data_IF_818299635007
#
_entry.id   IF_818299635007
#
_cell.length_a   1.000
_cell.length_b   1.000
_cell.length_c   1.000
_cell.angle_alpha   90.00
_cell.angle_beta   90.00
_cell.angle_gamma   90.00
#
_symmetry.space_group_name_H-M   'P 1'
#
loop_
_entity.id
_entity.type
_entity.pdbx_description
1 polymer ?
#
# COMPACT_ATOMS: atom_id res chain seq x y z
N UNK A 1 13.01 -3.72 23.20
CA UNK A 1 12.63 -3.27 22.09
C UNK A 1 11.47 -2.01 21.43
N UNK A 2 11.81 -1.72 20.14
CA UNK A 2 10.78 -0.56 19.51
C UNK A 2 9.24 -1.79 20.05
N UNK A 3 8.64 -1.02 19.78
CA UNK A 3 6.89 -1.61 20.12
C UNK A 3 6.63 -1.40 18.00
N UNK A 4 5.63 -2.78 17.83
CA UNK A 4 5.44 -2.10 16.65
C UNK A 4 4.47 -1.60 16.05
N UNK A 5 5.08 -0.84 15.09
CA UNK A 5 4.51 0.59 14.43
C UNK A 5 4.98 2.08 15.20
N UNK A 6 5.74 1.88 15.92
CA UNK A 6 6.04 2.76 16.61
C UNK A 6 5.95 4.18 15.87
N UNK A 7 7.00 4.04 14.47
CA UNK A 7 6.90 5.00 13.73
C UNK A 7 5.93 5.75 13.30
N UNK A 8 4.35 4.59 12.94
CA UNK A 8 3.49 4.72 12.55
C UNK A 8 2.61 5.84 13.67
N UNK A 9 3.12 5.28 15.07
CA UNK A 9 1.90 5.80 16.13
C UNK A 9 2.83 7.23 15.95
N UNK A 10 4.11 7.73 16.23
CA UNK A 10 4.94 8.86 16.27
C UNK A 10 4.14 10.09 15.20
N UNK A 11 4.22 9.13 14.16
CA UNK A 11 3.91 10.56 12.95
C UNK A 11 2.32 10.75 12.84
N UNK A 12 1.50 9.75 13.62
CA UNK A 12 0.22 10.06 13.67
C UNK A 12 0.14 10.92 14.85
N UNK A 13 0.86 10.98 15.73
CA UNK A 13 0.04 11.15 16.99
C UNK A 13 0.41 13.40 17.24
N UNK A 14 0.57 14.04 15.92
CA UNK A 14 0.28 14.91 15.83
C UNK A 14 -0.86 15.85 15.41
N UNK A 15 -1.65 14.71 14.28
CA UNK A 15 -2.63 14.67 13.63
C UNK A 15 -4.09 14.16 15.28
N UNK A 16 -3.78 12.78 15.53
CA UNK A 16 -4.30 12.17 16.65
C UNK A 16 -4.35 13.45 17.52
N UNK A 17 -3.73 14.20 18.45
CA UNK A 17 -3.53 15.16 19.20
C UNK A 17 -4.34 16.88 18.85
N UNK A 18 -4.59 16.90 17.48
CA UNK A 18 -5.32 18.38 17.14
C UNK A 18 -6.52 17.85 16.39
N UNK A 19 -6.87 16.79 16.15
CA UNK A 19 -8.49 16.32 15.36
C UNK A 19 -9.05 16.73 16.36
N UNK A 20 -10.54 17.18 15.97
CA UNK A 20 -11.61 17.87 16.50
C UNK A 20 -12.85 16.61 16.23
N UNK A 21 -12.90 16.19 15.23
CA UNK A 21 -14.28 15.30 14.68
C UNK A 21 -14.25 13.86 15.21
N UNK A 22 -13.16 13.00 15.12
CA UNK A 22 -12.81 11.65 15.96
C UNK A 22 -12.19 11.67 16.68
N UNK A 23 -12.18 10.57 18.07
CA UNK A 23 -11.59 10.61 18.96
C UNK A 23 -11.16 8.61 19.19
N UNK A 24 -9.86 8.83 19.90
CA UNK A 24 -9.68 7.41 19.84
C UNK A 24 -9.57 7.15 21.34
N UNK A 25 -11.04 5.79 21.35
CA UNK A 25 -11.23 5.40 22.75
C UNK A 25 -10.37 4.08 22.93
N UNK A 26 -9.34 4.45 24.13
CA UNK A 26 -8.64 2.92 24.72
C UNK A 26 -9.42 1.59 24.91
N UNK A 27 -10.44 2.05 25.98
CA UNK A 27 -11.22 0.95 26.43
C UNK A 27 -11.64 0.03 25.60
N UNK A 28 -12.39 0.74 24.35
CA UNK A 28 -12.76 0.34 22.98
C UNK A 28 -11.90 -0.62 22.48
N UNK A 29 -10.49 -0.22 22.20
CA UNK A 29 -9.78 -0.90 21.69
C UNK A 29 -9.34 -1.97 21.99
N UNK A 30 -8.99 -1.84 23.29
CA UNK A 30 -8.52 -3.11 24.44
C UNK A 30 -9.65 -4.13 24.41
N UNK A 31 -11.18 -3.71 24.59
CA UNK A 31 -12.15 -4.94 24.29
C UNK A 31 -12.15 -5.62 22.42
N UNK A 32 -12.09 -4.52 21.72
CA UNK A 32 -11.64 -5.20 20.61
C UNK A 32 -10.88 -5.96 19.97
N UNK A 33 -9.53 -5.76 20.59
CA UNK A 33 -7.98 -6.18 20.87
C UNK A 33 -8.29 -7.66 21.43
N UNK A 34 -8.92 -8.13 22.53
CA UNK A 34 -9.32 -8.98 23.57
C UNK A 34 -10.46 -9.98 22.90
N UNK A 35 -11.39 -9.11 21.93
CA UNK A 35 -12.06 -10.30 21.14
C UNK A 35 -11.66 -10.65 19.76
N UNK A 36 -10.50 -10.46 19.31
CA UNK A 36 -9.96 -11.29 18.10
C UNK A 36 -8.78 -12.52 19.14
N UNK A 37 -9.70 -13.37 18.59
CA UNK A 37 -9.24 -14.99 18.68
C UNK A 37 -7.89 -15.39 17.81
N UNK A 38 -7.14 -15.78 18.16
CA UNK A 38 -5.94 -15.64 17.33
C UNK A 38 -6.46 -16.83 16.09
N UNK A 39 -7.60 -17.54 16.20
CA UNK A 39 -8.36 -18.43 15.20
C UNK A 39 -8.72 -17.69 13.94
N UNK A 40 -9.34 -16.36 14.42
CA UNK A 40 -9.99 -15.50 14.26
C UNK A 40 -9.17 -14.45 12.80
N UNK A 41 -7.78 -14.57 13.72
CA UNK A 41 -6.70 -13.63 13.03
C UNK A 41 -6.09 -14.55 11.74
N UNK A 42 -6.12 -15.82 11.93
CA UNK A 42 -5.56 -16.26 11.25
C UNK A 42 -6.84 -16.62 9.77
N UNK A 43 -7.75 -16.92 10.39
CA UNK A 43 -9.02 -16.71 9.04
C UNK A 43 -8.53 -15.39 8.13
N UNK A 44 -8.71 -14.18 8.72
CA UNK A 44 -8.89 -12.88 8.63
C UNK A 44 -7.32 -12.76 7.68
N UNK A 45 -5.70 -13.29 7.92
CA UNK A 45 -4.76 -12.68 7.73
C UNK A 45 -4.02 -14.19 6.80
N UNK A 46 -4.35 -14.87 7.06
CA UNK A 46 -3.85 -16.24 6.68
C UNK A 46 -3.65 -16.57 4.59
N UNK A 47 -2.99 -17.76 4.50
CA UNK A 47 -3.05 -17.65 2.92
C UNK A 47 -4.41 -18.05 2.57
N UNK A 48 -5.33 -18.74 3.32
CA UNK A 48 -6.61 -19.18 3.13
C UNK A 48 -7.68 -17.88 3.04
N UNK A 49 -7.51 -16.63 3.47
CA UNK A 49 -8.03 -15.75 3.30
C UNK A 49 -7.97 -15.25 1.78
N UNK A 50 -6.70 -15.60 0.95
CA UNK A 50 -6.69 -14.85 -0.53
C UNK A 50 -7.67 -15.30 -1.19
N UNK A 51 -8.80 -14.70 -1.74
CA UNK A 51 -9.45 -15.16 -3.00
C UNK A 51 -8.90 -15.08 -4.25
N UNK A 52 -9.17 -15.96 -4.72
CA UNK A 52 -8.34 -16.15 -5.67
C UNK A 52 -9.43 -16.02 -6.72
N UNK A 53 -10.55 -15.71 -6.85
CA UNK A 53 -11.31 -15.45 -8.06
C UNK A 53 -11.42 -13.77 -8.61
N UNK A 54 -11.18 -13.25 -7.17
CA UNK A 54 -10.58 -11.81 -6.76
C UNK A 54 -8.91 -10.83 -7.54
N UNK A 55 -7.99 -11.72 -6.35
CA UNK A 55 -6.95 -11.63 -6.69
C UNK A 55 -5.67 -12.72 -7.52
N UNK A 56 -4.89 -12.17 -8.18
CA UNK A 56 -3.86 -12.46 -8.73
C UNK A 56 -3.37 -13.48 -7.91
N UNK A 57 -2.60 -15.18 -8.48
CA UNK A 57 -2.16 -15.63 -7.79
C UNK A 57 -1.65 -16.80 -8.34
N UNK A 58 0.24 -16.31 -8.41
CA UNK A 58 1.08 -17.41 -9.46
C UNK A 58 1.77 -17.89 -8.21
N UNK A 59 1.96 -19.56 -8.24
CA UNK A 59 2.72 -20.05 -7.13
C UNK A 59 4.14 -20.47 -8.16
N UNK A 60 3.87 -20.17 -9.14
CA UNK A 60 5.38 -20.51 -9.67
C UNK A 60 6.33 -19.24 -10.09
N UNK A 61 5.56 -18.43 -9.93
CA UNK A 61 6.09 -16.64 -10.31
C UNK A 61 5.50 -15.80 -8.90
N UNK A 62 6.23 -16.46 -7.56
CA UNK A 62 5.97 -15.72 -6.68
C UNK A 62 6.31 -14.34 -6.89
N UNK A 63 7.96 -13.36 -7.30
CA UNK A 63 7.88 -12.22 -7.82
C UNK A 63 6.50 -11.79 -8.01
N UNK A 64 6.26 -12.02 -8.86
CA UNK A 64 5.34 -12.06 -9.82
C UNK A 64 3.90 -11.57 -9.32
N UNK A 65 3.52 -12.54 -7.94
CA UNK A 65 2.10 -12.30 -7.25
C UNK A 65 2.15 -11.25 -6.22
N UNK A 66 3.88 -11.25 -5.60
CA UNK A 66 4.28 -9.79 -4.70
C UNK A 66 4.57 -8.83 -5.38
N UNK A 67 4.44 -8.55 -6.45
CA UNK A 67 4.89 -6.98 -7.42
C UNK A 67 2.89 -6.94 -7.45
N UNK A 68 2.32 -7.70 -8.27
CA UNK A 68 0.82 -7.76 -8.11
C UNK A 68 0.40 -6.38 -6.86
N UNK A 69 0.34 -7.30 -5.62
CA UNK A 69 0.13 -6.72 -4.23
C UNK A 69 0.37 -5.53 -3.86
N UNK A 70 1.99 -5.16 -4.29
CA UNK A 70 2.67 -3.77 -4.12
C UNK A 70 1.49 -2.75 -5.04
N UNK A 71 1.89 -3.02 -6.36
CA UNK A 71 0.93 -2.18 -7.01
C UNK A 71 -0.54 -1.90 -7.05
N UNK A 72 -1.15 -3.28 -6.37
CA UNK A 72 -2.63 -2.89 -5.89
C UNK A 72 -2.38 -2.23 -4.89
N UNK A 73 -1.75 -2.24 -3.83
CA UNK A 73 -1.62 -0.94 -2.56
C UNK A 73 -0.93 0.27 -3.11
N UNK A 74 -0.52 0.20 -3.86
CA UNK A 74 -0.25 1.96 -4.64
C UNK A 74 -1.73 2.27 -5.16
N UNK A 75 -2.24 1.37 -6.14
CA UNK A 75 -3.61 1.85 -6.38
C UNK A 75 -4.10 2.88 -5.47
N UNK A 76 -4.56 1.77 -4.33
CA UNK A 76 -5.79 1.94 -3.31
C UNK A 76 -5.16 2.82 -2.46
N UNK A 77 -5.16 3.90 -2.77
CA UNK A 77 -5.14 4.48 -1.71
C UNK A 77 -5.28 6.08 -1.03
N UNK A 78 -7.05 5.73 -1.68
CA UNK A 78 -7.93 6.64 -2.09
C UNK A 78 -9.51 6.10 -1.64
N UNK A 79 -10.61 6.97 -1.18
CA UNK A 79 -11.51 6.13 -1.24
C UNK A 79 -12.43 7.04 -2.32
N UNK A 80 -13.15 6.25 -3.24
CA UNK A 80 -13.93 6.18 -4.49
C UNK A 80 -15.13 6.96 -3.90
N UNK A 81 -15.26 8.77 -4.72
CA UNK A 81 -16.77 8.90 -4.49
C UNK A 81 -17.91 8.20 -5.28
N UNK A 82 -17.23 7.15 -6.35
CA UNK A 82 -18.19 6.89 -7.65
C UNK A 82 -18.90 5.70 -7.38
N UNK A 83 -20.10 5.73 -6.97
CA UNK A 83 -20.89 4.33 -6.80
C UNK A 83 -20.33 3.35 -7.74
N UNK A 84 -20.31 2.43 -7.11
CA UNK A 84 -19.98 1.19 -8.12
C UNK A 84 -18.48 1.36 -8.82
N UNK A 85 -17.84 1.53 -8.26
CA UNK A 85 -16.18 1.71 -7.69
C UNK A 85 -15.42 1.46 -6.41
N UNK A 86 -15.67 -0.42 -6.44
CA UNK A 86 -15.52 -0.66 -5.06
C UNK A 86 -13.94 -1.34 -5.15
N UNK A 87 -13.06 -2.06 -4.31
CA UNK A 87 -12.09 -2.29 -4.70
C UNK A 87 -11.47 -3.91 -5.34
N UNK A 88 -13.24 -4.47 -5.05
CA UNK A 88 -12.74 -5.42 -5.64
C UNK A 88 -12.99 -5.19 -7.18
N UNK A 89 -13.39 -4.13 -7.77
CA UNK A 89 -12.80 -3.70 -9.24
C UNK A 89 -11.26 -3.86 -9.49
N UNK A 90 -10.79 -2.48 -8.70
CA UNK A 90 -9.61 -2.69 -8.98
C UNK A 90 -8.62 -3.96 -9.42
N UNK A 91 -8.97 -4.74 -8.22
CA UNK A 91 -8.25 -6.11 -7.86
C UNK A 91 -8.53 -6.74 -8.88
N UNK A 92 -9.66 -6.91 -9.57
CA UNK A 92 -9.80 -8.02 -10.50
C UNK A 92 -9.69 -7.23 -12.05
N UNK A 93 -10.09 -5.70 -12.41
CA UNK A 93 -9.29 -5.92 -13.46
C UNK A 93 -7.58 -5.94 -13.97
N UNK A 94 -7.00 -5.08 -12.55
CA UNK A 94 -5.93 -5.34 -12.33
C UNK A 94 -5.05 -6.94 -12.34
N UNK A 95 -5.81 -8.05 -11.97
CA UNK A 95 -5.74 -9.54 -11.98
C UNK A 95 -6.05 -9.61 -13.95
N UNK A 96 -7.19 -9.34 -14.27
CA UNK A 96 -7.09 -9.70 -15.90
C UNK A 96 -5.82 -9.00 -16.65
N UNK A 97 -5.53 -7.71 -16.21
CA UNK A 97 -4.30 -7.30 -17.15
C UNK A 97 -3.60 -8.08 -17.13
N UNK A 98 -2.76 -8.66 -16.06
CA UNK A 98 -1.71 -9.55 -15.69
C UNK A 98 -1.88 -10.49 -16.23
N UNK A 99 -2.87 -11.26 -16.13
CA UNK A 99 -3.51 -12.66 -16.76
C UNK A 99 -2.97 -12.78 -18.04
N UNK A 100 -3.61 -10.91 -19.32
CA UNK A 100 -3.50 -11.16 -20.33
C UNK A 100 -2.07 -10.69 -20.96
N UNK A 101 -1.01 -9.92 -20.17
CA UNK A 101 0.29 -9.85 -20.05
C UNK A 101 1.03 -9.56 -18.68
N UNK A 102 1.89 -10.91 -18.49
CA UNK A 102 2.57 -10.74 -17.58
C UNK A 102 3.89 -9.34 -17.31
N UNK A 103 3.83 -9.06 -18.61
CA UNK A 103 4.86 -7.80 -18.50
C UNK A 103 4.05 -6.54 -18.30
N UNK A 104 3.18 -6.16 -18.24
CA UNK A 104 2.09 -5.04 -17.97
C UNK A 104 2.86 -4.70 -16.67
N UNK A 105 3.11 -5.48 -15.57
CA UNK A 105 3.85 -4.91 -14.07
C UNK A 105 5.78 -4.51 -14.50
N UNK A 106 6.36 -4.84 -15.51
CA UNK A 106 7.50 -4.97 -15.81
C UNK A 106 8.18 -3.40 -15.22
N UNK A 107 9.57 -3.39 -14.97
CA UNK A 107 10.03 -2.21 -14.45
C UNK A 107 9.98 -0.94 -15.25
N UNK A 108 9.88 -1.40 -17.05
CA UNK A 108 9.53 -0.24 -17.59
C UNK A 108 8.45 0.03 -17.62
N UNK A 109 7.71 -0.76 -17.99
CA UNK A 109 5.78 -0.60 -18.13
C UNK A 109 5.52 0.42 -16.73
N UNK A 110 6.15 -0.10 -15.41
CA UNK A 110 5.70 1.07 -14.56
C UNK A 110 6.49 2.22 -14.57
N UNK A 111 7.46 2.49 -14.97
CA UNK A 111 8.14 3.62 -15.27
C UNK A 111 7.69 4.74 -16.20
N UNK A 112 7.32 4.16 -16.97
CA UNK A 112 6.33 4.87 -17.66
C UNK A 112 4.98 4.70 -18.15
N UNK A 113 4.46 4.60 -16.61
CA UNK A 113 3.36 4.16 -16.04
C UNK A 113 2.48 6.22 -16.72
N UNK A 114 1.20 5.87 -17.27
CA UNK A 114 0.48 7.05 -17.64
C UNK A 114 -1.11 6.95 -16.68
N UNK A 115 -2.16 8.02 -17.15
CA UNK A 115 -3.13 8.11 -16.25
C UNK A 115 -4.00 6.77 -17.66
N UNK A 116 -3.99 7.43 -18.90
CA UNK A 116 -4.61 6.12 -19.53
C UNK A 116 -4.08 4.23 -19.36
N UNK A 117 -2.75 4.31 -18.61
CA UNK A 117 -2.37 2.83 -18.13
C UNK A 117 -3.21 2.30 -17.28
N UNK A 118 -3.65 3.17 -16.15
CA UNK A 118 -4.08 3.41 -15.05
C UNK A 118 -5.41 3.19 -15.52
N UNK A 119 -6.30 3.36 -16.27
CA UNK A 119 -7.16 3.41 -16.92
C UNK A 119 -7.52 2.18 -17.47
N UNK A 120 -7.07 1.41 -18.03
CA UNK A 120 -6.57 0.30 -18.54
C UNK A 120 -6.43 -0.84 -16.93
N UNK A 121 -5.39 -0.28 -16.35
CA UNK A 121 -5.77 -1.54 -14.66
C UNK A 121 -7.00 -1.56 -14.26
N UNK A 122 -7.97 -0.71 -14.18
CA UNK A 122 -9.39 -0.58 -13.51
C UNK A 122 -9.98 -1.40 -14.47
N UNK A 123 -9.87 -1.66 -15.91
CA UNK A 123 -11.05 -2.15 -16.37
C UNK A 123 -12.30 -2.04 -16.48
N UNK A 124 -12.54 -0.32 -16.19
CA UNK A 124 -13.67 0.22 -16.88
C UNK A 124 -13.26 0.96 -18.02
N UNK A 125 -15.14 1.46 -18.15
CA UNK A 125 -15.02 2.98 -18.91
C UNK A 125 -15.21 3.69 -18.53
N UNK A 126 -15.41 4.19 -17.37
CA UNK A 126 -15.91 5.73 -16.72
C UNK A 126 -14.34 5.67 -16.34
N UNK A 127 -14.07 7.25 -15.96
CA UNK A 127 -12.82 7.88 -15.60
C UNK A 127 -11.86 7.45 -13.79
N UNK A 128 -11.27 6.89 -14.23
CA UNK A 128 -10.71 6.90 -12.85
C UNK A 128 -10.22 7.97 -12.37
N UNK A 129 -10.73 8.13 -10.73
CA UNK A 129 -10.23 9.54 -10.22
C UNK A 129 -8.74 9.53 -9.52
N UNK A 130 -8.17 10.96 -9.85
CA UNK A 130 -6.74 10.96 -9.42
C UNK A 130 -5.65 9.67 -10.23
N UNK A 131 -6.23 9.88 -11.05
CA UNK A 131 -5.49 8.86 -12.33
C UNK A 131 -3.88 8.93 -12.89
N UNK A 132 -3.83 10.61 -12.64
CA UNK A 132 -2.06 10.89 -12.53
C UNK A 132 -1.50 10.74 -11.40
N UNK A 133 -2.11 10.61 -10.30
CA UNK A 133 -1.64 10.65 -9.13
C UNK A 133 -1.06 9.03 -8.73
N UNK A 134 -1.85 8.26 -8.89
CA UNK A 134 -1.95 6.53 -9.57
C UNK A 134 -0.88 6.44 -10.09
N UNK A 135 -0.41 6.92 -11.62
CA UNK A 135 0.61 6.66 -12.94
C UNK A 135 1.60 6.98 -12.02
N UNK A 136 1.67 8.52 -10.91
CA UNK A 136 2.94 8.75 -10.27
C UNK A 136 3.54 7.72 -9.48
N UNK A 137 2.97 6.94 -8.54
CA UNK A 137 2.63 5.84 -8.00
C UNK A 137 3.32 4.81 -8.32
N UNK A 138 3.06 4.33 -9.78
CA UNK A 138 2.89 3.27 -10.42
C UNK A 138 4.56 3.80 -11.28
N UNK A 139 5.42 4.65 -11.22
CA UNK A 139 6.47 5.19 -11.61
C UNK A 139 7.62 5.51 -10.18
N UNK A 140 6.69 5.61 -8.89
CA UNK A 140 8.30 5.56 -8.02
C UNK A 140 8.22 4.07 -8.06
N UNK A 141 7.67 2.96 -8.20
CA UNK A 141 7.92 1.46 -7.78
C UNK A 141 9.08 0.93 -8.23
N UNK A 142 10.13 1.33 -9.67
CA UNK A 142 11.04 0.78 -9.82
C UNK A 142 12.07 1.37 -9.35
N UNK A 143 11.39 2.84 -9.16
CA UNK A 143 13.09 3.10 -8.35
C UNK A 143 12.87 2.86 -6.61
N UNK A 144 12.14 2.45 -6.43
CA UNK A 144 12.22 1.99 -4.81
C UNK A 144 12.07 0.62 -4.55
N UNK A 145 12.24 -0.42 -5.58
CA UNK A 145 13.10 -1.81 -5.67
C UNK A 145 14.43 -1.61 -5.37
N UNK A 146 15.12 -0.61 -6.67
CA UNK A 146 16.85 -0.61 -6.58
C UNK A 146 17.27 -0.91 -5.74
N UNK A 147 17.16 -0.58 -4.66
CA UNK A 147 18.08 -0.80 -2.72
C UNK A 147 17.61 -2.15 -2.67
N UNK A 148 16.28 -3.13 -3.17
CA UNK A 148 16.23 -4.24 -2.56
C UNK A 148 16.82 -5.31 -4.71
N UNK A 149 17.43 -5.18 -4.79
CA UNK A 149 17.73 -6.11 -6.16
C UNK A 149 16.66 -5.60 -7.19
N UNK A 150 15.77 -4.42 -7.46
CA UNK A 150 14.74 -4.86 -8.31
C UNK A 150 13.88 -5.60 -8.12
N UNK A 151 13.32 -5.91 -6.80
CA UNK A 151 12.13 -7.31 -6.70
C UNK A 151 11.72 -6.74 -5.67
N UNK A 152 10.81 -7.56 -5.49
CA UNK A 152 9.29 -7.65 -4.19
C UNK A 152 10.40 -8.67 -3.14
N UNK A 153 10.58 -9.49 -4.05
CA UNK A 153 11.07 -10.59 -3.06
C UNK A 153 12.07 -9.88 -1.99
N UNK A 154 13.12 -9.51 -2.90
CA UNK A 154 13.79 -8.79 -2.10
C UNK A 154 14.05 -7.55 -0.60
N UNK A 155 12.60 -6.90 -0.91
CA UNK A 155 11.92 -5.91 0.01
C UNK A 155 11.60 -6.82 1.04
N UNK A 156 10.57 -7.91 0.91
CA UNK A 156 10.10 -8.80 1.89
C UNK A 156 11.12 -9.18 2.70
N UNK A 157 12.22 -10.13 1.77
CA UNK A 157 12.96 -10.78 2.58
C UNK A 157 13.87 -9.45 3.31
N UNK A 158 14.44 -8.58 3.01
CA UNK A 158 14.80 -7.48 4.32
C UNK A 158 13.92 -7.48 5.25
N UNK A 159 13.14 -7.25 5.64
CA UNK A 159 12.09 -7.41 6.08
C UNK A 159 11.99 -8.58 7.33
N UNK A 160 12.57 -9.04 7.57
CA UNK A 160 13.25 -10.35 8.33
C UNK A 160 11.87 -10.91 8.80
N UNK A 161 10.71 -11.46 8.82
CA UNK A 161 9.94 -11.39 8.58
C UNK A 161 9.06 -10.95 9.69
N UNK A 162 8.92 -9.33 9.69
CA UNK A 162 8.28 -8.70 10.59
C UNK A 162 7.86 -7.69 9.70
N UNK A 163 6.19 -8.01 9.92
CA UNK A 163 5.38 -6.96 9.26
C UNK A 163 5.86 -5.30 9.42
N UNK A 164 6.01 -5.30 10.89
CA UNK A 164 6.39 -3.63 11.44
C UNK A 164 7.72 -3.40 10.15
N UNK A 165 8.87 -4.24 10.67
CA UNK A 165 9.58 -3.71 9.49
C UNK A 165 9.49 -3.48 8.17
N UNK A 166 8.48 -4.54 7.46
CA UNK A 166 8.04 -4.31 5.80
C UNK A 166 7.25 -3.65 5.86
N UNK A 167 6.23 -2.67 6.30
CA UNK A 167 5.87 -1.42 6.63
C UNK A 167 6.80 -0.33 6.68
N UNK A 168 7.89 -0.05 7.66
CA UNK A 168 8.61 0.83 7.54
C UNK A 168 9.65 0.69 6.12
N UNK A 169 10.37 -0.47 5.24
CA UNK A 169 10.60 -0.04 4.35
C UNK A 169 10.20 0.14 3.25
N UNK A 170 8.43 -0.17 3.42
CA UNK A 170 7.80 0.16 1.97
C UNK A 170 7.44 1.84 2.19
N UNK A 171 7.60 2.44 3.64
CA UNK A 171 7.31 3.67 3.37
C UNK A 171 8.46 4.34 3.32
N UNK A 172 9.59 4.08 3.82
CA UNK A 172 11.18 4.43 3.07
C UNK A 172 11.26 4.16 1.57
N UNK A 173 11.12 3.52 1.01
CA UNK A 173 11.00 2.84 -0.57
C UNK A 173 9.87 4.03 -1.48
N UNK A 174 9.19 4.22 -0.80
CA UNK A 174 8.16 4.60 -1.92
C UNK A 174 7.08 5.50 -1.24
N UNK A 175 7.23 6.59 -1.77
CA UNK A 175 7.09 8.05 -0.77
C UNK A 175 5.51 7.94 -0.93
N UNK A 176 4.92 7.49 -2.14
CA UNK A 176 3.37 7.50 -2.27
C UNK A 176 2.92 6.82 -1.25
N UNK A 177 3.38 6.22 -0.17
CA UNK A 177 2.55 4.77 1.16
C UNK A 177 2.74 5.72 2.18
N UNK A 178 3.11 7.06 2.19
CA UNK A 178 3.51 8.10 3.37
C UNK A 178 2.13 8.46 3.51
N UNK A 179 1.15 8.41 3.01
CA UNK A 179 -0.45 8.95 3.17
C UNK A 179 -0.50 9.83 3.92
N UNK A 180 0.38 11.09 3.60
CA UNK A 180 0.68 11.97 4.53
C UNK A 180 -0.19 13.48 3.62
N UNK A 181 -1.00 14.70 4.25
CA UNK A 181 -1.45 15.69 4.43
C UNK A 181 -1.25 17.00 5.13
N UNK A 182 -1.23 18.39 4.46
CA UNK A 182 -0.46 18.81 5.39
C UNK A 182 -1.98 19.36 5.82
N UNK A 183 -2.23 19.36 7.70
CA UNK A 183 -3.18 19.59 8.17
C UNK A 183 -2.97 20.82 9.36
N UNK A 184 -3.97 22.02 9.36
CA UNK A 184 -3.90 23.47 10.05
C UNK A 184 -2.42 23.86 10.01
N UNK A 185 -1.63 23.89 8.92
CA UNK A 185 -0.04 24.67 8.89
C UNK A 185 0.95 24.34 10.29
N UNK A 186 1.08 23.04 10.76
CA UNK A 186 1.53 22.72 11.48
C UNK A 186 3.01 21.88 10.89
N UNK A 187 4.09 23.02 10.55
CA UNK A 187 5.16 22.21 9.83
C UNK A 187 5.80 20.71 10.69
N UNK A 188 5.74 19.57 10.03
CA UNK A 188 6.70 18.51 10.75
C UNK A 188 7.98 19.16 10.75
N UNK A 189 8.59 18.20 11.97
CA UNK A 189 9.94 18.57 12.75
C UNK A 189 10.65 18.46 11.59
N UNK A 190 11.53 20.22 11.10
CA UNK A 190 12.34 20.01 10.73
C UNK A 190 13.74 19.17 11.33
N UNK A 191 14.48 18.78 10.82
CA UNK A 191 15.80 17.88 11.16
C UNK A 191 16.92 19.00 10.96
N UNK A 192 17.09 19.90 11.59
CA UNK A 192 18.11 20.68 11.67
C UNK A 192 19.58 19.91 11.61
N UNK A 193 20.09 19.51 10.72
CA UNK A 193 21.58 18.63 10.25
C UNK A 193 21.76 20.13 9.62
N UNK A 194 22.27 20.63 10.43
CA UNK A 194 23.71 21.59 10.15
C UNK A 194 24.76 22.52 11.25
N UNK A 195 25.68 21.45 11.38
CA UNK A 195 26.63 21.99 12.28
C UNK A 195 27.65 22.47 11.21
N UNK A 196 28.15 23.61 10.78
CA UNK A 196 30.02 23.79 11.03
C UNK A 196 29.82 25.80 11.47
#
# INVERSE_FOLDING_TARGET
>A
MPCCCDMVRQSAAAVARVGTHVQISKPAIAAVAASIRASHAARLVGPAAWDTRVHFRDTLRPELTLRYCLVLDALNFCFWPEPGLEYEHLATGLKACLEADPQVLSDDSLAGATPAMVQRLFGRECPVPLADERARFLAEIPKGLRRHGGQVTGLVAAAQQSAAALVDLVVEAFPGFRDQAVYRCVPGPKSVLQGS
#
